data_IF_193102006800
#
_entry.id   IF_193102006800
#
_cell.length_a   1.000
_cell.length_b   1.000
_cell.length_c   1.000
_cell.angle_alpha   90.00
_cell.angle_beta   90.00
_cell.angle_gamma   90.00
#
_symmetry.space_group_name_H-M   'P 1'
#
loop_
_entity.id
_entity.type
_entity.pdbx_description
1 polymer ?
#
# COMPACT_ATOMS: atom_id res chain seq x y z
N UNK A 1 1.78 8.47 11.87
CA UNK A 1 1.51 6.99 10.71
C UNK A 1 2.59 7.26 10.07
N UNK A 2 3.33 5.86 9.88
CA UNK A 2 4.87 5.94 8.99
C UNK A 2 3.87 6.08 7.57
N UNK A 3 5.12 6.40 6.85
CA UNK A 3 4.31 6.81 5.67
C UNK A 3 5.63 6.94 4.66
N UNK A 4 5.85 5.87 3.43
CA UNK A 4 6.86 6.54 2.37
C UNK A 4 6.03 6.84 1.27
N UNK A 5 7.13 7.84 0.24
CA UNK A 5 6.53 7.92 -0.73
C UNK A 5 7.93 7.70 -1.92
N UNK A 6 6.93 6.89 -2.47
CA UNK A 6 7.78 6.15 -3.97
C UNK A 6 7.06 6.53 -5.42
N UNK A 7 8.04 7.31 -6.33
CA UNK A 7 7.55 7.97 -7.47
C UNK A 7 6.21 8.46 -7.35
N UNK A 8 6.19 9.32 -6.18
CA UNK A 8 4.90 10.24 -5.72
C UNK A 8 3.80 9.68 -5.23
N UNK A 9 3.47 8.56 -5.46
CA UNK A 9 2.71 7.73 -4.45
C UNK A 9 2.90 8.08 -2.52
N UNK A 10 2.01 7.70 -1.78
CA UNK A 10 2.36 7.77 -0.40
C UNK A 10 1.93 6.52 0.10
N UNK A 11 2.55 5.72 0.53
CA UNK A 11 2.72 4.18 1.18
C UNK A 11 2.32 4.37 2.57
N UNK A 12 1.30 4.24 3.20
CA UNK A 12 1.31 3.60 4.69
C UNK A 12 0.53 3.15 5.13
N UNK A 13 0.16 2.61 6.52
CA UNK A 13 -0.68 1.83 7.65
C UNK A 13 -1.38 3.10 8.48
N UNK A 14 -1.88 2.35 8.90
CA UNK A 14 -3.12 2.88 10.11
C UNK A 14 -2.86 1.76 11.05
N UNK A 15 -3.05 2.28 12.19
CA UNK A 15 -3.29 1.40 13.60
C UNK A 15 -4.15 1.14 13.50
N UNK A 16 -5.80 1.51 12.88
CA UNK A 16 -6.91 0.55 13.21
C UNK A 16 -6.75 -0.48 12.13
N UNK A 17 -5.91 -1.09 11.19
CA UNK A 17 -5.66 -2.15 10.44
C UNK A 17 -5.47 -3.09 11.43
N UNK A 18 -5.22 -3.45 12.42
CA UNK A 18 -4.72 -4.47 13.62
C UNK A 18 -5.81 -5.49 13.38
N UNK A 19 -5.77 -6.52 13.19
CA UNK A 19 -6.23 -7.32 12.94
C UNK A 19 -6.77 -8.17 11.48
N UNK A 20 -6.31 -7.19 10.73
CA UNK A 20 -6.64 -7.86 9.41
C UNK A 20 -4.82 -8.30 8.21
N UNK A 21 -5.47 -9.41 7.53
CA UNK A 21 -4.14 -9.42 6.89
C UNK A 21 -3.14 -8.25 6.50
N UNK A 22 -1.89 -8.55 6.00
CA UNK A 22 -0.79 -7.45 5.98
C UNK A 22 -1.29 -6.59 4.85
N UNK A 23 -1.45 -5.32 4.73
CA UNK A 23 -1.95 -4.23 3.37
C UNK A 23 -1.51 -3.25 3.60
N UNK A 24 -1.81 -2.32 2.54
CA UNK A 24 -0.75 -1.46 2.66
C UNK A 24 -2.14 -0.29 1.78
N UNK A 25 -2.05 1.31 2.34
CA UNK A 25 -2.86 2.35 1.86
C UNK A 25 -2.51 3.15 1.08
N UNK A 26 -2.60 3.75 -0.39
CA UNK A 26 -1.92 4.16 -1.18
C UNK A 26 -2.50 5.38 -1.50
N UNK A 27 -1.93 6.34 -0.99
CA UNK A 27 -2.36 7.99 -1.48
C UNK A 27 -1.57 8.58 -2.47
N UNK A 28 -2.24 9.45 -3.19
CA UNK A 28 -1.86 10.47 -3.80
C UNK A 28 -3.18 11.62 -4.17
N UNK A 29 -2.94 12.85 -3.90
CA UNK A 29 -4.32 13.87 -3.73
C UNK A 29 -5.20 12.99 -3.15
N UNK A 30 -6.45 13.38 -4.16
CA UNK A 30 -7.50 12.84 -3.49
C UNK A 30 -7.83 10.96 -3.83
N UNK A 31 -6.88 10.92 -4.12
CA UNK A 31 -7.11 9.38 -5.04
C UNK A 31 -6.66 8.47 -3.85
N UNK A 32 -7.01 7.29 -3.60
CA UNK A 32 -7.10 6.37 -2.73
C UNK A 32 -7.25 4.80 -3.16
N UNK A 33 -6.20 3.82 -2.30
CA UNK A 33 -6.46 2.20 -2.64
C UNK A 33 -5.87 1.53 -1.67
N UNK A 34 -6.28 0.96 -1.02
CA UNK A 34 -5.79 -0.65 -0.32
C UNK A 34 -5.63 -1.75 -1.15
N UNK A 35 -3.99 -2.09 -0.71
CA UNK A 35 -3.71 -3.90 -1.58
C UNK A 35 -3.18 -4.52 -0.88
N UNK A 36 -3.74 -5.90 -0.36
CA UNK A 36 -3.31 -6.94 0.22
C UNK A 36 -1.33 -6.88 -0.28
N UNK A 37 -0.98 -6.98 1.30
CA UNK A 37 0.76 -7.30 1.01
C UNK A 37 0.70 -8.79 0.18
N UNK A 38 0.39 -9.88 0.92
CA UNK A 38 0.91 -11.13 0.50
C UNK A 38 0.33 -11.51 -0.81
N UNK A 39 -0.25 -10.90 -1.25
CA UNK A 39 -0.93 -11.71 -2.68
C UNK A 39 -0.76 -10.67 -3.85
N UNK A 40 -0.54 -8.88 -3.18
CA UNK A 40 -0.62 -7.85 -4.01
C UNK A 40 -2.01 -7.59 -4.56
N UNK A 41 -3.12 -8.34 -4.39
CA UNK A 41 -4.37 -7.60 -4.95
C UNK A 41 -5.20 -6.54 -4.51
N UNK A 42 -5.42 -5.63 -5.30
CA UNK A 42 -6.43 -4.44 -4.69
C UNK A 42 -7.50 -4.74 -4.37
N UNK A 43 -7.63 -4.38 -2.94
CA UNK A 43 -8.76 -4.51 -2.48
C UNK A 43 -10.03 -3.75 -2.57
N UNK A 44 -9.69 -2.55 -2.84
CA UNK A 44 -10.45 -1.44 -3.23
C UNK A 44 -9.79 -0.40 -4.18
N UNK A 45 -9.99 0.42 -4.64
CA UNK A 45 -9.31 1.71 -5.02
C UNK A 45 -10.82 2.87 -5.92
N UNK A 46 -10.17 4.29 -5.43
CA UNK A 46 -10.66 5.15 -5.51
C UNK A 46 -9.83 6.35 -6.55
N UNK A 47 -10.66 6.64 -7.45
CA UNK A 47 -9.60 7.74 -8.86
C UNK A 47 -8.63 7.49 -9.39
N UNK A 48 -8.07 6.06 -8.77
CA UNK A 48 -6.92 6.16 -9.14
C UNK A 48 -7.04 5.36 -10.71
N UNK A 49 -6.19 5.76 -11.93
CA UNK A 49 -6.26 5.46 -13.73
C UNK A 49 -5.80 3.58 -13.54
N UNK A 50 -6.43 3.24 -14.40
CA UNK A 50 -5.58 2.17 -14.68
C UNK A 50 -4.36 1.74 -15.28
N UNK A 51 -3.37 2.91 -15.25
CA UNK A 51 -1.77 3.13 -15.77
C UNK A 51 -1.64 3.36 -14.04
N UNK A 52 -2.24 3.98 -13.75
CA UNK A 52 -1.73 4.11 -11.95
C UNK A 52 -1.59 3.41 -11.18
N UNK A 53 -2.51 2.09 -10.94
CA UNK A 53 -2.93 1.04 -10.73
C UNK A 53 -1.72 0.25 -11.04
N UNK A 54 -1.57 0.31 -12.30
CA UNK A 54 -0.18 -0.86 -12.71
C UNK A 54 0.84 0.08 -12.02
N UNK A 55 1.10 0.44 -12.14
CA UNK A 55 2.35 1.31 -12.09
C UNK A 55 2.69 1.13 -10.34
N UNK A 56 1.35 1.47 -9.44
CA UNK A 56 1.34 1.34 -8.15
C UNK A 56 1.90 -0.68 -7.62
N UNK A 57 1.17 -1.70 -8.27
CA UNK A 57 1.38 -2.77 -8.85
C UNK A 57 3.17 -3.33 -9.18
N UNK A 58 3.67 -2.45 -10.09
CA UNK A 58 5.10 -2.59 -10.05
C UNK A 58 6.02 -2.25 -8.91
N UNK A 59 5.45 -0.90 -8.30
CA UNK A 59 6.36 -0.51 -7.31
C UNK A 59 6.17 -1.50 -6.44
N UNK A 60 5.14 -2.11 -5.85
CA UNK A 60 4.86 -3.21 -5.28
C UNK A 60 5.17 -4.16 -4.84
N UNK A 61 5.44 -4.64 -6.31
CA UNK A 61 5.69 -5.98 -6.31
C UNK A 61 7.35 -6.17 -5.95
N UNK A 62 8.05 -4.87 -6.68
CA UNK A 62 9.66 -4.65 -6.03
C UNK A 62 9.73 -4.78 -5.08
N UNK A 63 9.08 -4.56 -4.20
CA UNK A 63 9.78 -3.46 -2.54
C UNK A 63 8.35 -4.71 -1.97
N UNK A 64 8.03 -5.71 -2.19
CA UNK A 64 7.53 -6.18 -1.38
C UNK A 64 8.17 -6.55 -0.06
N UNK A 65 8.66 -7.55 -0.25
CA UNK A 65 9.63 -7.93 0.92
C UNK A 65 10.00 -6.61 2.20
N UNK A 66 10.11 -5.71 1.68
CA UNK A 66 10.54 -4.54 2.37
C UNK A 66 9.31 -3.70 3.08
N UNK A 67 8.59 -3.84 2.38
CA UNK A 67 6.80 -3.01 2.64
C UNK A 67 6.60 -4.16 3.97
N UNK A 68 6.27 -5.76 3.76
CA UNK A 68 6.04 -6.63 4.63
C UNK A 68 6.82 -6.36 5.78
N UNK A 69 7.86 -6.39 5.85
CA UNK A 69 8.87 -6.67 6.82
C UNK A 69 8.12 -5.20 7.44
N UNK A 70 8.03 -3.91 6.82
CA UNK A 70 7.86 -2.63 7.39
C UNK A 70 6.37 -2.35 8.40
N UNK A 71 5.59 -3.19 7.57
CA UNK A 71 4.24 -3.89 8.38
C UNK A 71 4.46 -4.36 9.77
N UNK A 72 5.35 -5.93 9.56
CA UNK A 72 5.38 -5.87 10.68
C UNK A 72 5.95 -5.20 11.69
N UNK A 73 7.18 -4.25 11.41
CA UNK A 73 7.49 -3.77 12.58
C UNK A 73 6.51 -2.67 13.25
N UNK A 74 5.31 -2.38 12.21
CA UNK A 74 4.65 -1.07 12.48
C UNK A 74 3.68 -2.35 13.55
N UNK A 75 3.42 -2.95 13.65
CA UNK A 75 2.44 -3.84 13.84
C UNK A 75 3.17 -4.64 15.44
N UNK A 76 4.29 -4.68 15.40
CA UNK A 76 4.71 -5.60 16.39
C UNK A 76 4.92 -5.43 17.93
#
# INVERSE_FOLDING_TARGET
>A
MPSKIINGFKFQFYSADRGEPPHIHIVKAEKRAKIWLYNLEISWSRDFSQRELSQILEILSQNQQELTEWYNEFFS
#
